data_IF_917052976934
#
_entry.id   IF_917052976934
#
_cell.length_a   1.000
_cell.length_b   1.000
_cell.length_c   1.000
_cell.angle_alpha   90.00
_cell.angle_beta   90.00
_cell.angle_gamma   90.00
#
_symmetry.space_group_name_H-M   'P 1'
#
loop_
_entity.id
_entity.type
_entity.pdbx_description
1 polymer ?
#
# COMPACT_ATOMS: atom_id res chain seq x y z
N UNK A 1 43.02 34.60 16.95
CA UNK A 1 41.94 35.11 16.17
C UNK A 1 42.01 34.51 14.88
N UNK A 2 43.00 34.12 14.10
CA UNK A 2 43.01 33.76 12.45
C UNK A 2 43.21 32.14 12.38
N UNK A 3 43.46 31.36 13.51
CA UNK A 3 43.59 30.30 13.53
C UNK A 3 42.05 29.68 13.93
N UNK A 4 41.45 30.24 14.52
CA UNK A 4 40.33 30.10 14.99
C UNK A 4 39.33 30.09 13.96
N UNK A 5 38.98 31.30 13.08
CA UNK A 5 38.25 31.40 12.36
C UNK A 5 38.72 30.23 11.01
N UNK A 6 39.71 29.75 10.77
CA UNK A 6 40.13 29.10 9.34
C UNK A 6 39.75 27.50 10.27
N UNK A 7 39.79 27.07 11.73
CA UNK A 7 38.79 26.03 11.90
C UNK A 7 37.92 26.17 11.65
N UNK A 8 36.57 27.10 11.92
CA UNK A 8 35.49 27.43 12.28
C UNK A 8 35.11 26.92 10.29
N UNK A 9 35.84 27.87 9.36
CA UNK A 9 35.43 27.35 8.09
C UNK A 9 35.85 26.25 7.56
N UNK A 10 36.88 25.55 8.05
CA UNK A 10 37.10 23.75 7.75
C UNK A 10 36.05 23.11 8.41
N UNK A 11 35.45 23.34 9.79
CA UNK A 11 34.37 22.24 10.06
C UNK A 11 32.99 22.96 9.43
N UNK A 12 32.85 23.96 8.83
CA UNK A 12 31.80 24.49 8.06
C UNK A 12 31.65 23.90 6.53
N UNK A 13 32.52 23.82 5.94
CA UNK A 13 33.09 23.27 4.81
C UNK A 13 32.56 21.64 4.72
N UNK A 14 33.33 21.02 5.56
CA UNK A 14 33.15 19.42 5.77
C UNK A 14 31.58 19.22 6.53
N UNK A 15 30.42 20.48 6.94
CA UNK A 15 29.66 19.92 7.49
C UNK A 15 28.62 20.12 6.14
N UNK A 16 28.71 21.29 5.46
CA UNK A 16 28.69 20.92 4.08
C UNK A 16 28.27 20.05 2.96
N UNK A 17 29.53 19.84 2.94
CA UNK A 17 30.23 18.94 1.83
C UNK A 17 30.54 17.17 1.92
N UNK A 18 30.11 16.71 3.38
CA UNK A 18 29.82 16.04 3.76
C UNK A 18 28.36 15.20 4.34
N UNK A 19 28.36 16.01 5.84
CA UNK A 19 27.40 15.66 6.59
C UNK A 19 25.78 16.29 6.03
N UNK A 20 25.72 17.64 5.24
CA UNK A 20 24.44 17.36 4.77
C UNK A 20 23.98 16.45 3.79
N UNK A 21 24.52 15.45 2.66
CA UNK A 21 24.35 14.68 1.73
C UNK A 21 24.21 13.79 2.42
N UNK A 22 25.03 12.97 3.07
CA UNK A 22 24.57 11.79 3.74
C UNK A 22 23.02 12.13 4.82
N UNK A 23 22.87 12.78 5.34
CA UNK A 23 21.67 13.02 6.09
C UNK A 23 20.62 13.19 4.53
N UNK A 24 20.50 13.35 3.61
CA UNK A 24 19.65 13.71 2.48
C UNK A 24 19.62 12.32 2.09
N UNK A 25 21.18 11.50 1.99
CA UNK A 25 20.95 9.90 1.38
C UNK A 25 19.77 9.33 2.46
N UNK A 26 20.17 8.76 4.03
CA UNK A 26 19.82 8.98 4.52
C UNK A 26 17.82 9.11 4.78
N UNK A 27 17.48 10.33 4.69
CA UNK A 27 16.01 10.55 4.13
C UNK A 27 15.25 9.85 3.42
N UNK A 28 16.42 9.94 2.17
CA UNK A 28 16.05 9.10 0.82
C UNK A 28 16.01 7.65 1.18
N UNK A 29 16.41 7.02 1.94
CA UNK A 29 16.62 5.46 2.10
C UNK A 29 15.02 5.11 3.06
N UNK A 30 15.04 6.04 3.71
CA UNK A 30 13.79 5.86 4.57
C UNK A 30 12.81 5.92 3.65
N UNK A 31 12.49 7.06 2.80
CA UNK A 31 11.64 7.20 1.80
C UNK A 31 11.11 6.13 0.80
N UNK A 32 12.43 5.52 0.32
CA UNK A 32 12.41 4.37 -0.12
C UNK A 32 11.83 2.87 0.16
N UNK A 33 12.21 3.11 1.48
CA UNK A 33 12.07 1.88 2.61
C UNK A 33 10.44 1.69 2.87
N UNK A 34 9.83 3.21 2.68
CA UNK A 34 8.45 3.38 3.27
C UNK A 34 7.04 2.97 1.70
N UNK A 35 8.19 2.73 0.86
CA UNK A 35 7.30 2.87 -0.48
C UNK A 35 7.54 3.88 -1.57
N UNK A 36 8.14 5.30 -1.22
CA UNK A 36 7.88 6.46 -2.10
C UNK A 36 9.55 6.43 -2.34
N UNK A 37 9.16 5.67 -3.69
CA UNK A 37 10.61 5.72 -5.11
C UNK A 37 10.87 6.84 -5.41
N UNK A 38 9.79 8.20 -5.31
CA UNK A 38 9.54 9.48 -6.38
C UNK A 38 10.49 10.36 -5.84
N UNK A 39 10.24 10.72 -4.13
CA UNK A 39 10.75 11.56 -3.06
C UNK A 39 12.36 11.22 -3.04
N UNK A 40 12.67 10.32 -3.12
CA UNK A 40 14.07 9.91 -2.62
C UNK A 40 15.28 10.05 -3.96
N UNK A 41 15.00 11.22 -4.59
CA UNK A 41 15.35 11.73 -5.87
C UNK A 41 16.53 12.61 -5.03
N UNK A 42 17.99 12.13 -5.52
CA UNK A 42 19.28 12.63 -4.98
C UNK A 42 19.63 13.81 -5.73
N UNK A 43 20.49 14.70 -5.70
CA UNK A 43 20.89 15.79 -6.35
C UNK A 43 22.35 14.92 -7.39
N UNK A 44 22.37 14.77 -8.41
CA UNK A 44 23.15 14.09 -9.04
C UNK A 44 24.35 14.78 -9.71
N UNK A 45 24.33 16.21 -9.29
CA UNK A 45 25.10 17.87 -9.51
C UNK A 45 26.07 18.14 -8.33
N UNK A 46 26.36 16.54 -7.43
CA UNK A 46 26.70 17.06 -6.01
C UNK A 46 28.16 17.64 -6.37
N UNK A 47 28.91 18.13 -5.59
CA UNK A 47 30.50 18.90 -5.71
C UNK A 47 31.22 18.08 -5.34
N UNK A 48 30.86 17.11 -4.52
CA UNK A 48 32.36 15.54 -4.47
C UNK A 48 31.83 14.68 -5.44
N UNK A 49 33.05 14.22 -6.22
CA UNK A 49 32.17 12.65 -6.94
C UNK A 49 32.29 11.99 -6.19
N UNK A 50 32.41 11.14 -5.23
CA UNK A 50 32.33 10.23 -4.55
C UNK A 50 30.57 10.54 -4.45
N UNK A 51 30.42 11.79 -3.87
CA UNK A 51 28.49 11.62 -3.24
C UNK A 51 28.15 11.71 -4.38
N UNK A 52 28.34 12.38 -5.61
CA UNK A 52 27.52 12.01 -6.87
C UNK A 52 27.41 10.57 -7.44
N UNK A 53 28.38 9.85 -7.29
CA UNK A 53 28.54 8.41 -7.18
C UNK A 53 27.59 7.95 -6.83
N UNK A 54 27.21 8.10 -5.80
CA UNK A 54 26.54 7.86 -4.74
C UNK A 54 24.85 7.91 -4.71
N UNK A 55 24.85 9.04 -5.07
CA UNK A 55 23.55 9.78 -5.23
C UNK A 55 23.08 8.81 -7.04
N UNK A 56 23.87 9.13 -7.65
CA UNK A 56 23.66 8.36 -8.99
C UNK A 56 23.19 6.75 -8.73
N UNK A 57 24.35 5.92 -8.27
CA UNK A 57 23.52 4.57 -7.83
C UNK A 57 22.58 4.35 -6.80
N UNK A 58 22.24 5.13 -5.75
CA UNK A 58 20.93 5.39 -5.06
C UNK A 58 19.88 5.67 -6.08
N UNK A 59 19.97 6.78 -7.06
CA UNK A 59 18.76 7.10 -7.93
C UNK A 59 18.63 6.07 -8.64
N UNK A 60 19.19 5.14 -9.24
CA UNK A 60 19.42 4.15 -10.36
C UNK A 60 18.57 2.91 -9.56
N UNK A 61 18.93 2.14 -8.14
CA UNK A 61 18.34 1.54 -7.65
C UNK A 61 16.57 1.61 -7.29
N UNK A 62 16.34 3.00 -6.60
CA UNK A 62 15.28 3.43 -6.42
C UNK A 62 14.38 3.60 -7.56
N UNK A 63 14.83 3.99 -8.46
CA UNK A 63 14.13 3.76 -10.01
C UNK A 63 13.72 2.40 -10.33
N UNK A 64 15.03 1.27 -10.33
CA UNK A 64 14.61 -0.31 -10.38
C UNK A 64 13.67 -0.52 -9.45
N UNK A 65 13.86 -0.28 -8.34
CA UNK A 65 12.63 -1.10 -7.32
C UNK A 65 11.53 -0.31 -7.68
N UNK A 66 10.95 1.04 -8.18
CA UNK A 66 9.38 1.81 -8.70
C UNK A 66 9.30 0.80 -9.93
N UNK A 67 10.00 0.43 -11.04
CA UNK A 67 10.03 -0.27 -12.03
C UNK A 67 9.43 -1.74 -11.36
N UNK A 68 10.16 -2.65 -10.54
CA UNK A 68 9.77 -3.89 -10.30
C UNK A 68 8.29 -3.77 -9.50
N UNK A 69 7.89 -2.75 -8.81
CA UNK A 69 7.19 -2.68 -7.76
C UNK A 69 5.73 -2.83 -9.20
N UNK A 70 5.66 -2.10 -9.92
CA UNK A 70 4.89 -1.51 -10.90
C UNK A 70 4.55 -2.46 -11.93
N UNK A 71 5.79 -3.41 -12.62
CA UNK A 71 5.54 -4.96 -13.04
C UNK A 71 5.27 -5.56 -12.59
N UNK A 72 5.18 -6.09 -11.20
CA UNK A 72 4.36 -6.98 -10.41
C UNK A 72 2.99 -6.48 -9.94
N UNK A 73 2.98 -5.24 -10.22
CA UNK A 73 1.10 -5.00 -9.78
C UNK A 73 0.04 -5.39 -11.53
N UNK A 74 0.98 -4.95 -12.69
CA UNK A 74 0.76 -5.35 -13.88
C UNK A 74 0.46 -6.76 -13.85
N UNK A 75 1.35 -7.50 -13.50
CA UNK A 75 1.49 -8.94 -13.52
C UNK A 75 0.13 -9.74 -13.09
N UNK A 76 -0.22 -8.91 -11.95
CA UNK A 76 -0.93 -9.52 -10.33
C UNK A 76 -2.30 -9.21 -11.10
N UNK A 77 -2.39 -7.73 -11.73
CA UNK A 77 -4.06 -7.48 -12.29
C UNK A 77 -4.04 -8.54 -13.57
N UNK A 78 -3.31 -8.72 -14.45
CA UNK A 78 -2.92 -9.94 -15.44
C UNK A 78 -3.95 -11.79 -15.16
N UNK A 79 -2.90 -12.04 -14.10
CA UNK A 79 -3.38 -13.29 -13.58
C UNK A 79 -4.39 -13.07 -12.70
N UNK A 80 -4.98 -11.99 -12.45
CA UNK A 80 -6.65 -12.06 -11.76
C UNK A 80 -7.34 -12.07 -12.94
N UNK A 81 -7.10 -11.16 -14.11
CA UNK A 81 -8.23 -11.20 -14.89
C UNK A 81 -8.50 -12.94 -16.08
N UNK A 82 -7.37 -13.66 -15.74
CA UNK A 82 -6.96 -14.27 -16.69
C UNK A 82 -7.48 -15.48 -15.84
N UNK A 83 -7.75 -15.80 -14.20
CA UNK A 83 -8.40 -16.81 -13.26
C UNK A 83 -9.75 -16.42 -13.03
N UNK A 84 -10.21 -15.15 -12.68
CA UNK A 84 -11.80 -15.01 -13.46
C UNK A 84 -12.50 -15.46 -14.47
N UNK A 85 -11.88 -15.53 -15.62
CA UNK A 85 -12.96 -16.36 -16.64
C UNK A 85 -13.34 -17.17 -16.46
N UNK A 86 -11.78 -18.33 -16.37
CA UNK A 86 -12.15 -19.84 -15.83
C UNK A 86 -13.14 -19.78 -15.22
N UNK A 87 -12.99 -19.43 -13.41
CA UNK A 87 -13.79 -19.36 -12.49
C UNK A 87 -15.44 -18.68 -13.10
N UNK A 88 -15.94 -17.96 -13.45
CA UNK A 88 -16.88 -17.52 -14.36
C UNK A 88 -17.79 -18.80 -15.16
N UNK A 89 -16.88 -19.31 -15.90
CA UNK A 89 -16.89 -20.69 -16.58
C UNK A 89 -17.63 -21.66 -15.90
N UNK A 90 -16.76 -22.15 -15.24
CA UNK A 90 -16.90 -23.09 -13.98
C UNK A 90 -18.51 -22.89 -13.35
N UNK A 91 -18.34 -21.58 -12.85
CA UNK A 91 -19.48 -21.52 -11.84
C UNK A 91 -20.85 -21.99 -13.33
N UNK A 92 -21.28 -21.01 -14.53
CA UNK A 92 -22.08 -21.49 -15.00
C UNK A 92 -22.19 -22.79 -15.37
N UNK A 93 -21.43 -23.49 -15.71
CA UNK A 93 -21.11 -24.91 -15.76
C UNK A 93 -21.51 -25.84 -14.38
N UNK A 94 -21.73 -25.48 -13.61
CA UNK A 94 -22.34 -25.87 -12.25
C UNK A 94 -23.62 -25.54 -12.16
N UNK A 95 -24.55 -24.01 -12.37
CA UNK A 95 -25.15 -24.28 -12.36
C UNK A 95 -26.31 -24.82 -13.42
N UNK A 96 -25.55 -24.92 -14.55
CA UNK A 96 -26.62 -25.78 -15.56
C UNK A 96 -26.28 -27.29 -15.87
N UNK A 97 -25.34 -27.87 -14.80
CA UNK A 97 -25.38 -29.12 -15.33
C UNK A 97 -25.34 -30.03 -14.03
N UNK A 98 -25.26 -29.41 -12.90
CA UNK A 98 -25.09 -30.47 -11.68
C UNK A 98 -26.79 -30.49 -11.38
N UNK A 99 -27.12 -31.58 -11.72
CA UNK A 99 -28.79 -32.09 -11.54
C UNK A 99 -29.13 -31.79 -9.53
N UNK A 100 -27.97 -32.26 -8.74
CA UNK A 100 -28.34 -32.41 -7.40
C UNK A 100 -27.60 -30.97 -6.99
N UNK A 101 -28.70 -30.42 -5.45
CA UNK A 101 -28.70 -29.04 -5.16
C UNK A 101 -27.69 -29.08 -4.25
N UNK A 102 -27.76 -30.16 -3.38
CA UNK A 102 -27.00 -29.79 -2.62
C UNK A 102 -25.27 -29.88 -3.06
N UNK A 103 -24.99 -30.69 -3.72
CA UNK A 103 -23.30 -30.87 -5.08
C UNK A 103 -23.62 -29.47 -5.10
N UNK A 104 -24.44 -28.77 -5.97
CA UNK A 104 -23.98 -27.59 -6.87
C UNK A 104 -23.62 -26.32 -5.53
N UNK A 105 -24.62 -26.21 -4.77
CA UNK A 105 -24.57 -24.62 -3.45
C UNK A 105 -23.10 -25.23 -3.17
N UNK A 106 -22.68 -26.42 -2.64
CA UNK A 106 -21.16 -26.50 -2.02
C UNK A 106 -20.08 -26.28 -3.39
N UNK A 107 -20.43 -26.67 -4.82
CA UNK A 107 -19.46 -25.92 -5.65
C UNK A 107 -19.58 -24.82 -6.16
N UNK A 108 -20.92 -24.32 -6.26
CA UNK A 108 -20.97 -22.68 -6.13
C UNK A 108 -20.34 -21.90 -5.00
N UNK A 109 -20.40 -22.85 -3.43
CA UNK A 109 -19.97 -21.75 -2.26
C UNK A 109 -18.14 -21.85 -2.44
N UNK A 110 -17.53 -23.13 -3.28
CA UNK A 110 -16.35 -23.42 -3.04
C UNK A 110 -15.25 -22.38 -4.49
N UNK A 111 -16.28 -21.96 -5.35
CA UNK A 111 -15.80 -21.39 -6.34
C UNK A 111 -16.27 -19.57 -6.01
N UNK A 112 -17.14 -19.40 -5.19
CA UNK A 112 -17.14 -17.99 -4.54
C UNK A 112 -15.83 -18.11 -3.55
N UNK A 113 -15.65 -19.04 -2.69
CA UNK A 113 -14.36 -18.86 -1.98
C UNK A 113 -13.11 -18.83 -2.66
N UNK A 114 -12.96 -18.98 -3.70
CA UNK A 114 -12.07 -19.21 -4.95
C UNK A 114 -11.64 -17.79 -5.15
N UNK A 115 -12.68 -17.51 -5.75
CA UNK A 115 -12.72 -15.50 -6.45
C UNK A 115 -12.56 -14.47 -4.96
N UNK A 116 -12.89 -14.89 -3.76
CA UNK A 116 -12.50 -13.86 -2.76
C UNK A 116 -11.06 -14.40 -2.13
N UNK A 117 -10.80 -15.33 -2.51
CA UNK A 117 -9.30 -15.71 -2.21
C UNK A 117 -8.20 -14.59 -3.12
N UNK A 118 -8.84 -14.86 -4.28
CA UNK A 118 -8.11 -14.01 -5.52
C UNK A 118 -8.45 -12.56 -5.09
N UNK A 119 -9.10 -12.43 -4.91
CA UNK A 119 -9.57 -10.91 -4.39
C UNK A 119 -8.63 -10.10 -3.51
N UNK A 120 -8.41 -11.35 -2.13
CA UNK A 120 -7.50 -10.69 -1.14
C UNK A 120 -6.37 -10.68 -1.59
N UNK A 121 -5.66 -11.67 -2.64
CA UNK A 121 -4.24 -11.49 -2.84
C UNK A 121 -3.90 -10.36 -3.84
N UNK A 122 -5.13 -10.28 -4.48
CA UNK A 122 -4.87 -8.73 -4.99
C UNK A 122 -4.54 -7.40 -4.83
N UNK A 123 -5.30 -7.68 -3.51
CA UNK A 123 -5.52 -6.33 -2.54
C UNK A 123 -3.91 -6.11 -1.63
N UNK A 124 -3.64 -7.23 -1.83
CA UNK A 124 -2.24 -7.46 -0.60
C UNK A 124 -1.45 -7.25 -1.65
N UNK A 125 -1.38 -7.21 -3.02
CA UNK A 125 -0.20 -6.86 -3.96
C UNK A 125 -0.28 -5.83 -4.69
N UNK A 126 -1.61 -5.08 -4.07
CA UNK A 126 -1.69 -3.61 -5.18
C UNK A 126 -0.33 -2.85 -4.45
N UNK A 127 0.33 -1.84 -5.26
CA UNK A 127 1.01 -0.81 -4.51
C UNK A 127 0.29 0.17 -3.97
N UNK A 128 0.45 0.45 -2.62
CA UNK A 128 -0.20 1.74 -2.38
C UNK A 128 -0.25 2.61 -2.64
N UNK A 129 -0.18 3.66 -3.74
CA UNK A 129 -0.28 4.56 -3.98
C UNK A 129 -1.48 5.50 -2.76
N UNK A 130 -0.94 5.23 -1.47
CA UNK A 130 -1.54 5.87 -0.46
C UNK A 130 -1.63 7.20 -0.28
N UNK A 131 -3.24 7.84 -1.06
CA UNK A 131 -2.90 9.21 -0.96
C UNK A 131 -3.44 9.91 0.31
N UNK A 132 -3.00 10.52 0.95
CA UNK A 132 -3.12 10.64 2.89
C UNK A 132 -3.95 11.75 2.68
N UNK A 133 -5.16 11.99 2.39
CA UNK A 133 -6.00 13.47 3.12
C UNK A 133 -6.55 13.24 4.30
N UNK A 134 -7.13 14.76 4.53
CA UNK A 134 -7.69 14.85 5.74
C UNK A 134 -9.14 14.20 5.50
N UNK A 135 -9.34 13.10 6.33
CA UNK A 135 -10.73 12.29 5.73
C UNK A 135 -11.39 11.98 7.71
N UNK A 136 -12.74 12.33 7.29
CA UNK A 136 -13.35 12.34 8.28
C UNK A 136 -13.74 11.03 8.74
N UNK A 137 -13.59 10.53 9.80
CA UNK A 137 -13.23 8.95 10.17
C UNK A 137 -14.66 8.26 10.55
N UNK A 138 -15.73 9.51 10.99
CA UNK A 138 -17.20 8.68 10.94
C UNK A 138 -17.94 8.35 10.13
N UNK A 139 -17.57 9.43 8.69
CA UNK A 139 -18.11 8.86 7.48
C UNK A 139 -17.62 7.45 6.78
N UNK A 140 -16.37 7.25 7.55
CA UNK A 140 -15.65 6.09 6.97
C UNK A 140 -16.28 4.58 7.25
N UNK A 141 -16.25 4.84 8.78
CA UNK A 141 -16.89 3.58 9.76
C UNK A 141 -18.66 3.55 9.58
N UNK A 142 -19.06 5.19 8.88
CA UNK A 142 -20.37 4.71 8.64
C UNK A 142 -20.14 4.34 7.82
N UNK A 143 -19.93 4.34 6.67
CA UNK A 143 -20.31 3.54 4.82
C UNK A 143 -19.63 1.84 5.82
N UNK A 144 -18.88 1.53 6.34
CA UNK A 144 -18.12 0.10 6.80
C UNK A 144 -19.29 -0.67 7.24
N UNK A 145 -19.81 0.13 7.93
CA UNK A 145 -21.38 -0.16 8.88
C UNK A 145 -22.50 -0.72 8.58
N UNK A 146 -22.55 0.13 7.06
CA UNK A 146 -23.58 0.20 6.14
C UNK A 146 -23.93 -1.56 5.54
N UNK A 147 -22.08 -1.36 5.09
CA UNK A 147 -22.56 -2.72 4.05
C UNK A 147 -22.47 -3.91 5.07
N UNK A 148 -22.30 -4.06 6.77
CA UNK A 148 -22.20 -5.29 7.52
C UNK A 148 -23.91 -5.14 8.37
N UNK A 149 -24.73 -4.09 7.76
CA UNK A 149 -26.07 -4.11 8.56
C UNK A 149 -26.89 -5.14 8.58
N UNK A 150 -27.42 -6.13 7.69
CA UNK A 150 -27.96 -7.27 7.19
C UNK A 150 -27.47 -8.34 8.40
N UNK A 151 -26.32 -8.73 8.99
CA UNK A 151 -26.21 -9.12 9.95
C UNK A 151 -26.50 -9.31 11.08
N UNK A 152 -27.29 -9.94 12.03
CA UNK A 152 -28.16 -9.61 13.06
C UNK A 152 -27.35 -10.09 14.21
N UNK A 153 -26.20 -11.00 13.58
CA UNK A 153 -25.35 -11.27 14.94
C UNK A 153 -23.96 -10.15 15.35
N UNK A 154 -23.56 -9.37 14.90
CA UNK A 154 -22.98 -8.37 15.17
C UNK A 154 -23.01 -7.08 15.69
N UNK A 155 -23.18 -7.33 17.03
CA UNK A 155 -23.48 -5.85 17.80
C UNK A 155 -22.17 -4.99 17.62
N UNK A 156 -21.99 -3.49 16.97
CA UNK A 156 -21.07 -2.67 16.74
C UNK A 156 -21.33 -1.58 18.03
N UNK A 157 -20.59 -1.14 18.98
CA UNK A 157 -20.30 0.32 19.18
C UNK A 157 -19.30 0.98 18.50
N UNK A 158 -20.06 2.48 17.90
CA UNK A 158 -19.45 3.39 17.89
C UNK A 158 -19.12 4.35 18.93
N UNK A 159 -18.01 4.75 19.35
CA UNK A 159 -17.52 5.96 19.86
C UNK A 159 -16.76 6.70 19.73
N UNK A 160 -16.54 7.43 19.17
CA UNK A 160 -15.67 8.73 17.78
C UNK A 160 -16.20 9.94 18.10
N UNK A 161 -15.51 10.07 18.85
CA UNK A 161 -15.88 12.48 18.70
C UNK A 161 -16.26 12.92 17.42
N UNK A 162 -17.59 13.85 17.30
CA UNK A 162 -17.78 13.98 16.29
C UNK A 162 -16.75 15.03 15.65
N UNK A 163 -16.82 15.11 14.19
CA UNK A 163 -15.88 15.68 13.28
C UNK A 163 -14.30 15.13 13.12
N UNK A 164 -13.98 14.23 13.76
CA UNK A 164 -12.70 13.74 14.06
C UNK A 164 -12.07 13.44 12.94
N UNK A 165 -10.55 14.14 12.27
CA UNK A 165 -10.22 14.06 11.48
C UNK A 165 -8.90 13.47 11.51
N UNK A 166 -8.61 12.44 10.51
CA UNK A 166 -7.34 11.63 10.29
C UNK A 166 -6.62 11.74 8.70
N UNK A 167 -5.34 11.78 9.02
CA UNK A 167 -4.96 11.71 7.26
C UNK A 167 -4.34 10.40 7.05
N UNK A 168 -5.36 10.12 6.15
CA UNK A 168 -5.46 8.83 5.82
C UNK A 168 -5.73 8.75 4.37
N UNK A 169 -5.78 7.71 3.22
CA UNK A 169 -6.50 7.16 2.49
C UNK A 169 -7.87 6.84 2.81
N UNK A 170 -8.85 7.38 2.21
CA UNK A 170 -10.23 6.70 2.22
C UNK A 170 -10.77 5.23 2.19
N UNK A 171 -10.41 4.90 0.95
CA UNK A 171 -10.55 3.30 0.44
C UNK A 171 -9.50 2.51 1.32
N UNK A 172 -8.32 2.87 1.83
CA UNK A 172 -7.80 2.13 2.43
C UNK A 172 -7.59 1.89 4.14
N UNK A 173 -8.84 3.44 4.34
CA UNK A 173 -9.15 2.79 6.08
C UNK A 173 -10.36 2.32 5.75
N UNK A 174 -11.09 2.80 5.13
CA UNK A 174 -12.11 1.42 5.06
C UNK A 174 -12.30 0.18 5.19
N UNK A 175 -10.91 -0.14 3.76
CA UNK A 175 -10.44 -1.89 3.98
C UNK A 175 -10.65 -2.10 5.22
N UNK A 176 -9.37 -1.50 5.76
CA UNK A 176 -8.94 -1.75 7.11
C UNK A 176 -10.13 -2.03 8.25
N UNK A 177 -10.94 -1.20 8.33
CA UNK A 177 -12.30 -1.16 9.33
C UNK A 177 -13.22 -2.64 8.68
N UNK A 178 -12.60 -2.61 7.61
CA UNK A 178 -14.04 -4.04 6.95
C UNK A 178 -13.53 -4.97 7.15
N UNK A 179 -12.28 -5.36 7.02
CA UNK A 179 -11.61 -6.51 7.36
C UNK A 179 -11.72 -6.52 8.64
N UNK A 180 -11.55 -5.66 9.64
CA UNK A 180 -11.96 -5.68 11.36
C UNK A 180 -13.26 -6.29 11.53
N UNK A 181 -14.13 -6.11 11.09
CA UNK A 181 -15.38 -5.99 11.24
C UNK A 181 -15.81 -7.29 10.92
N UNK A 182 -15.07 -7.81 9.89
CA UNK A 182 -15.38 -9.30 9.41
C UNK A 182 -14.70 -10.31 9.91
N UNK A 183 -13.63 -10.24 10.49
CA UNK A 183 -13.22 -11.10 11.46
C UNK A 183 -13.87 -11.10 12.96
N UNK A 184 -14.18 -9.76 13.50
CA UNK A 184 -15.12 -9.74 14.05
C UNK A 184 -16.15 -10.72 14.21
N UNK A 185 -16.52 -11.13 12.77
CA UNK A 185 -18.13 -11.66 12.67
C UNK A 185 -17.86 -13.22 12.61
N UNK A 186 -16.27 -13.53 12.30
CA UNK A 186 -16.04 -14.86 12.47
C UNK A 186 -15.30 -15.66 13.74
N UNK A 187 -15.50 -14.88 14.62
CA UNK A 187 -14.86 -15.16 15.70
C UNK A 187 -15.63 -14.61 17.16
#
# INVERSE_FOLDING_TARGET
AMAAALSLAGAAAIARLINQPLKLLSYATTRVRDGDFAAGHLDEQAVTSEIREVNIGFNRMAHKLAEMEQDRAVMLAGISHDLRTPLARLRLETEMSVADNDAREHMSADIAQLDATIDKFLDYARPGDVSLESVVLNDVVASCLYAVQDHEELKVRVSIPENTRVMADDVELGRVISNLLENARRY
#
